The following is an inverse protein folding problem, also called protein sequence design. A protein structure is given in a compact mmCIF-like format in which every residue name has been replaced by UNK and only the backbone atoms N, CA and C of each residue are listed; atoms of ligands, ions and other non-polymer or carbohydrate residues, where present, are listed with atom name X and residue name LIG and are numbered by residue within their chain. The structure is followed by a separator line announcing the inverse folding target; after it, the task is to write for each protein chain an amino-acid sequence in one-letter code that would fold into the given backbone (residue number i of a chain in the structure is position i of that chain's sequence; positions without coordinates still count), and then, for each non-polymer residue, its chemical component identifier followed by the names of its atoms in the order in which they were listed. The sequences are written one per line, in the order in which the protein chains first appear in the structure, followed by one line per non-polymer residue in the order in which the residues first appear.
data_IF_704609448447
#
_entry.id   IF_704609448447
#
_cell.length_a   1.000
_cell.length_b   1.000
_cell.length_c   1.000
_cell.angle_alpha   90.00
_cell.angle_beta   90.00
_cell.angle_gamma   90.00
#
_symmetry.space_group_name_H-M   'P 1'
#
loop_
_entity.id
_entity.type
_entity.pdbx_description
1 polymer ?
#
# COMPACT_ATOMS: atom_id res chain seq x y z
N UNK A 1 40.89 -7.89 14.37
CA UNK A 1 41.03 -6.03 14.79
C UNK A 1 40.59 -6.06 13.16
N UNK A 2 40.44 -6.09 12.07
CA UNK A 2 39.83 -5.55 11.02
C UNK A 2 38.01 -5.86 11.03
N UNK A 3 37.58 -7.08 11.18
CA UNK A 3 36.13 -7.00 11.45
C UNK A 3 35.41 -6.36 11.85
N UNK A 4 35.67 -5.41 13.26
CA UNK A 4 35.11 -4.79 14.37
C UNK A 4 35.11 -3.40 14.33
N UNK A 5 36.57 -2.87 12.92
CA UNK A 5 36.73 -1.47 12.48
C UNK A 5 35.41 -1.34 11.13
N UNK A 6 35.10 -2.26 10.43
CA UNK A 6 34.21 -2.68 9.45
C UNK A 6 32.71 -2.44 10.03
N UNK A 7 32.33 -2.97 11.16
CA UNK A 7 31.30 -3.34 12.23
C UNK A 7 30.85 -1.43 12.51
N UNK A 8 32.50 -0.84 13.01
CA UNK A 8 32.04 0.54 13.57
C UNK A 8 31.54 1.58 12.41
N UNK A 9 32.29 1.31 11.18
CA UNK A 9 32.04 1.79 10.24
C UNK A 9 30.97 2.07 9.34
N UNK A 10 30.01 0.72 9.70
CA UNK A 10 28.87 0.25 9.27
C UNK A 10 27.80 1.30 9.87
N UNK A 11 27.97 1.04 11.57
CA UNK A 11 27.04 1.19 12.51
C UNK A 11 26.90 2.84 12.58
N UNK A 12 28.02 3.50 11.98
CA UNK A 12 28.22 4.94 11.88
C UNK A 12 27.41 5.25 10.66
N UNK A 13 28.03 4.52 9.71
CA UNK A 13 27.06 4.90 8.09
C UNK A 13 25.50 5.16 8.41
N UNK A 14 25.38 4.13 9.03
CA UNK A 14 23.83 3.61 9.45
C UNK A 14 23.27 4.43 10.47
N UNK A 15 24.29 5.11 11.24
CA UNK A 15 23.55 6.18 12.38
C UNK A 15 23.12 7.41 11.66
N UNK A 16 24.09 7.78 10.19
CA UNK A 16 24.64 9.23 9.97
C UNK A 16 22.96 8.82 8.90
N UNK A 17 22.45 8.01 8.08
CA UNK A 17 21.50 7.73 7.06
C UNK A 17 20.36 8.34 8.12
N UNK A 18 19.80 7.41 9.61
CA UNK A 18 18.73 7.44 10.07
C UNK A 18 18.37 8.90 10.48
N UNK A 19 19.78 10.02 10.59
CA UNK A 19 19.43 11.56 11.18
C UNK A 19 19.02 12.19 9.98
N UNK A 20 19.25 11.55 8.69
CA UNK A 20 19.46 12.23 7.30
C UNK A 20 18.00 11.92 6.57
N UNK A 21 17.15 11.65 7.63
CA UNK A 21 15.58 10.96 6.67
C UNK A 21 14.43 11.91 7.19
N UNK A 22 13.97 12.56 5.72
CA UNK A 22 12.65 13.56 6.53
C UNK A 22 11.91 12.97 6.01
N UNK A 23 10.65 12.81 6.95
CA UNK A 23 9.30 12.26 6.84
C UNK A 23 8.40 13.18 5.74
N UNK A 24 8.31 12.15 4.17
CA UNK A 24 7.85 12.54 3.49
C UNK A 24 5.82 11.56 3.58
N UNK A 25 5.37 12.98 3.62
CA UNK A 25 3.06 12.23 4.18
C UNK A 25 3.06 11.67 2.53
N UNK A 26 3.46 10.95 2.35
CA UNK A 26 3.22 10.57 0.63
C UNK A 26 2.63 8.91 0.40
N UNK A 27 1.64 8.51 1.70
CA UNK A 27 1.54 6.76 1.64
C UNK A 27 -0.12 7.01 0.42
N UNK A 28 -0.78 8.10 0.20
CA UNK A 28 -1.94 7.76 -0.18
C UNK A 28 -3.29 7.33 -0.03
N UNK A 29 -3.22 6.06 -0.96
CA UNK A 29 -4.08 5.08 -1.00
C UNK A 29 -3.13 4.16 -0.80
N UNK A 30 -1.99 4.10 -0.36
CA UNK A 30 -1.05 2.71 -0.17
C UNK A 30 -1.80 2.08 1.13
N UNK A 31 -1.49 1.07 1.38
CA UNK A 31 -1.39 -0.54 2.40
C UNK A 31 -0.54 -1.04 2.53
N UNK A 32 -0.31 -1.23 3.55
CA UNK A 32 1.23 -2.02 4.12
C UNK A 32 0.84 -3.08 5.28
N UNK A 33 -0.69 -3.77 5.23
CA UNK A 33 -1.07 -4.72 5.88
C UNK A 33 -0.71 -6.04 5.20
N UNK A 34 0.32 -6.25 5.32
CA UNK A 34 1.00 -7.45 3.70
C UNK A 34 0.89 -8.65 5.03
N UNK A 35 1.21 -9.02 5.98
CA UNK A 35 1.43 -10.26 7.23
C UNK A 35 0.96 -9.27 8.56
N UNK A 36 0.41 -10.29 9.41
CA UNK A 36 -0.22 -9.81 10.71
C UNK A 36 1.35 -9.37 11.67
N UNK A 37 2.91 -10.57 11.01
CA UNK A 37 4.37 -10.17 11.90
C UNK A 37 4.75 -9.62 11.23
N UNK A 38 4.90 -9.63 10.09
CA UNK A 38 5.38 -7.64 9.24
C UNK A 38 5.06 -6.73 9.99
N UNK A 39 3.70 -6.55 10.07
CA UNK A 39 2.88 -5.22 10.49
C UNK A 39 3.11 -5.05 11.76
N UNK A 40 3.77 -6.41 12.96
CA UNK A 40 3.74 -6.24 14.01
C UNK A 40 5.75 -6.20 14.47
N UNK A 41 6.21 -6.26 13.82
CA UNK A 41 7.44 -5.50 12.81
C UNK A 41 7.92 -4.36 12.69
N UNK A 42 7.02 -3.43 12.05
CA UNK A 42 7.10 -2.22 11.41
C UNK A 42 8.06 -2.01 10.07
N UNK A 43 7.61 -3.64 9.42
CA UNK A 43 8.81 -3.68 8.14
C UNK A 43 9.56 -4.05 8.16
N UNK A 44 10.06 -4.65 9.65
CA UNK A 44 11.60 -4.94 9.70
C UNK A 44 11.57 -6.48 9.11
N UNK A 45 10.61 -7.09 8.66
CA UNK A 45 10.24 -8.51 7.73
C UNK A 45 11.22 -8.32 6.57
N UNK A 46 11.38 -6.61 5.78
CA UNK A 46 11.84 -6.67 4.34
C UNK A 46 13.61 -6.87 4.76
N UNK A 47 14.10 -7.19 6.06
CA UNK A 47 15.51 -6.94 6.08
C UNK A 47 15.46 -8.58 7.10
N UNK A 48 14.88 -9.05 7.10
CA UNK A 48 15.09 -10.05 8.00
C UNK A 48 14.24 -11.70 7.15
N UNK A 49 13.27 -11.26 6.66
CA UNK A 49 12.32 -12.27 6.28
C UNK A 49 12.06 -13.06 7.36
N UNK A 50 11.84 -14.54 7.00
CA UNK A 50 11.06 -15.34 8.08
C UNK A 50 9.80 -15.68 8.23
N UNK A 51 9.16 -15.33 7.48
CA UNK A 51 7.68 -15.97 6.92
C UNK A 51 7.26 -15.92 5.56
N UNK A 52 6.67 -16.74 4.83
CA UNK A 52 5.94 -16.64 3.68
C UNK A 52 5.71 -15.27 3.53
N UNK A 53 4.63 -14.28 4.13
CA UNK A 53 4.59 -13.14 4.26
C UNK A 53 5.31 -12.35 3.43
N UNK A 54 6.93 -12.65 3.40
CA UNK A 54 8.16 -11.74 3.16
C UNK A 54 7.74 -11.28 1.83
N UNK A 55 7.16 -11.66 1.00
CA UNK A 55 6.64 -11.98 0.03
C UNK A 55 6.51 -10.53 -0.64
N UNK A 56 5.43 -10.15 0.37
CA UNK A 56 4.83 -8.52 0.03
C UNK A 56 5.74 -7.62 0.14
N UNK A 57 6.93 -7.63 1.18
CA UNK A 57 7.78 -6.96 1.74
C UNK A 57 8.97 -6.78 0.64
N UNK A 58 10.12 -7.97 0.98
CA UNK A 58 11.39 -8.15 0.15
C UNK A 58 11.29 -9.65 0.13
N UNK A 59 11.21 -10.21 -1.38
CA UNK A 59 10.87 -11.76 -1.67
C UNK A 59 12.39 -12.43 -1.58
N UNK A 60 13.04 -11.47 -1.56
CA UNK A 60 14.42 -12.03 -0.79
C UNK A 60 14.35 -12.67 0.65
N UNK A 61 13.93 -12.46 1.14
CA UNK A 61 13.71 -12.78 2.69
C UNK A 61 12.82 -14.39 2.48
N UNK A 62 12.60 -14.83 1.58
CA UNK A 62 11.74 -16.37 1.75
C UNK A 62 13.28 -17.34 1.93
N UNK A 63 14.06 -17.09 1.37
CA UNK A 63 15.57 -17.95 1.57
C UNK A 63 15.57 -17.97 3.25
N UNK A 64 15.35 -17.86 4.13
CA UNK A 64 14.73 -18.13 5.27
C UNK A 64 13.93 -18.99 5.67
N UNK A 65 13.08 -19.33 4.65
CA UNK A 65 11.66 -19.80 5.14
C UNK A 65 11.86 -21.76 4.05
N UNK A 66 12.71 -22.80 5.46
CA UNK A 66 12.77 -23.57 4.76
C UNK A 66 11.56 -24.78 4.62
N UNK A 67 11.71 -25.51 3.62
CA UNK A 67 10.72 -26.50 3.04
C UNK A 67 9.44 -25.83 2.66
N UNK A 68 8.31 -26.46 2.87
CA UNK A 68 7.22 -25.67 1.89
C UNK A 68 6.17 -25.31 3.19
N UNK A 69 6.04 -23.71 3.21
CA UNK A 69 5.16 -23.35 4.13
C UNK A 69 4.40 -22.35 3.71
N UNK A 70 2.65 -22.18 4.56
CA UNK A 70 1.58 -21.80 3.73
C UNK A 70 1.45 -20.73 4.97
N UNK A 71 0.78 -19.37 4.44
CA UNK A 71 0.80 -18.12 5.56
C UNK A 71 -0.70 -17.68 5.22
N UNK A 72 -1.73 -17.36 5.88
CA UNK A 72 -2.55 -16.81 5.17
C UNK A 72 -3.41 -16.27 6.39
N UNK A 73 -4.38 -15.06 6.26
CA UNK A 73 -4.64 -13.92 7.51
C UNK A 73 -5.31 -12.61 6.50
N UNK A 74 -5.89 -12.04 7.32
CA UNK A 74 -6.81 -10.82 6.88
C UNK A 74 -6.33 -9.74 7.85
N UNK A 75 -6.18 -8.65 7.08
CA UNK A 75 -6.27 -7.02 8.24
C UNK A 75 -7.50 -6.50 7.92
N UNK A 76 -7.47 -5.58 9.00
CA UNK A 76 -8.68 -4.88 8.81
C UNK A 76 -8.80 -3.47 9.16
N UNK A 77 -9.03 -2.62 8.21
CA UNK A 77 -8.81 -1.58 7.54
C UNK A 77 -10.43 -0.13 8.51
N UNK A 78 -10.12 0.42 9.06
CA UNK A 78 -11.68 0.90 9.56
C UNK A 78 -11.07 2.52 9.69
N UNK A 79 -11.34 3.67 8.37
CA UNK A 79 -10.91 4.65 8.41
C UNK A 79 -12.07 5.71 9.08
N UNK A 80 -11.58 7.00 9.66
CA UNK A 80 -12.58 7.53 10.28
C UNK A 80 -12.13 9.33 9.31
N UNK A 81 -13.11 10.09 8.89
CA UNK A 81 -12.93 11.15 8.33
C UNK A 81 -13.80 11.64 8.73
N UNK A 82 -12.84 13.52 9.01
CA UNK A 82 -13.85 14.40 9.62
C UNK A 82 -13.39 15.49 8.38
N UNK A 83 -14.10 16.40 7.65
CA UNK A 83 -14.01 17.56 6.85
C UNK A 83 -14.57 18.67 7.22
N UNK A 84 -13.63 20.04 6.96
CA UNK A 84 -14.12 21.23 8.35
C UNK A 84 -14.32 22.26 6.57
N UNK A 85 -15.12 22.88 6.73
CA UNK A 85 -14.74 23.86 5.17
C UNK A 85 -15.74 25.02 5.59
N UNK A 86 -15.52 26.30 4.78
CA UNK A 86 -16.33 27.78 5.13
C UNK A 86 -17.26 27.49 3.81
N UNK A 87 -18.49 28.32 3.95
CA UNK A 87 -19.59 28.19 2.69
C UNK A 87 -18.35 29.78 2.22
N UNK A 88 -18.48 29.46 0.68
CA UNK A 88 -17.44 31.14 0.30
C UNK A 88 -18.35 32.14 -0.32
N UNK A 89 -19.74 31.82 -0.12
CA UNK A 89 -20.51 32.73 -0.35
C UNK A 89 -21.74 33.75 1.07
N UNK A 90 -21.25 32.78 2.05
CA UNK A 90 -22.09 33.19 3.69
C UNK A 90 -21.05 33.62 4.88
N UNK A 91 -19.91 33.04 4.53
CA UNK A 91 -18.51 32.79 5.78
C UNK A 91 -18.99 31.70 6.50
N UNK A 92 -20.09 30.75 6.50
CA UNK A 92 -20.74 30.31 7.43
C UNK A 92 -19.24 28.75 7.38
N UNK A 93 -19.02 28.42 8.81
CA UNK A 93 -17.85 27.20 9.07
C UNK A 93 -18.86 25.78 8.76
N UNK A 94 -18.62 24.96 7.84
CA UNK A 94 -19.15 23.65 7.78
C UNK A 94 -18.43 22.53 7.95
N UNK A 95 -19.16 21.79 8.39
CA UNK A 95 -18.43 20.37 9.04
C UNK A 95 -19.07 18.90 8.76
N UNK A 96 -18.58 18.04 8.20
CA UNK A 96 -19.35 16.71 7.53
C UNK A 96 -18.31 15.70 8.37
N UNK A 97 -18.65 14.56 7.95
CA UNK A 97 -17.74 12.81 8.35
C UNK A 97 -18.16 12.19 7.21
N UNK A 98 -17.04 11.78 6.72
CA UNK A 98 -17.66 10.16 6.22
C UNK A 98 -18.12 9.02 6.83
N UNK A 99 -19.04 8.30 6.47
CA UNK A 99 -19.63 7.13 6.69
C UNK A 99 -18.23 6.00 7.12
N UNK A 100 -18.85 5.48 8.60
CA UNK A 100 -17.51 4.49 9.33
C UNK A 100 -17.79 3.55 8.36
N UNK A 101 -16.89 2.68 7.83
CA UNK A 101 -16.94 1.65 6.96
C UNK A 101 -15.31 0.61 7.46
N UNK A 102 -15.54 -0.57 7.43
CA UNK A 102 -14.55 -1.74 7.79
C UNK A 102 -14.67 -2.28 6.79
N UNK A 103 -13.29 -2.44 6.11
CA UNK A 103 -12.87 -2.52 4.66
C UNK A 103 -11.77 -3.97 5.14
N UNK A 104 -11.77 -4.94 4.88
CA UNK A 104 -10.69 -6.46 4.82
C UNK A 104 -10.05 -6.52 3.73
N UNK A 105 -8.95 -6.55 3.86
CA UNK A 105 -7.35 -6.73 3.51
C UNK A 105 -6.67 -7.94 3.29
N UNK A 106 -7.59 -9.02 2.96
CA UNK A 106 -6.94 -10.05 2.86
C UNK A 106 -5.78 -10.73 1.87
N UNK A 107 -5.12 -11.64 2.86
CA UNK A 107 -3.73 -12.02 2.04
C UNK A 107 -3.66 -13.47 2.23
N UNK A 108 -2.66 -14.00 1.37
CA UNK A 108 -2.25 -15.43 1.28
C UNK A 108 -0.98 -15.74 0.43
N UNK A 109 0.00 -16.39 1.21
CA UNK A 109 1.29 -16.76 0.63
C UNK A 109 1.83 -18.13 0.65
N UNK A 110 2.16 -18.44 -0.45
CA UNK A 110 2.97 -19.46 -0.26
C UNK A 110 4.13 -20.01 -0.69
N UNK A 111 5.42 -20.67 0.04
CA UNK A 111 6.95 -21.18 -0.18
C UNK A 111 7.32 -22.39 -0.12
N UNK A 112 8.09 -22.13 -1.14
CA UNK A 112 8.48 -24.20 -1.43
C UNK A 112 10.03 -23.89 -1.71
N UNK A 113 10.96 -24.64 -0.88
CA UNK A 113 12.41 -24.36 -0.79
C UNK A 113 12.37 -25.78 -2.14
N UNK A 114 13.19 -25.35 -3.05
CA UNK A 114 13.69 -26.01 -4.37
C UNK A 114 14.52 -26.77 -3.80
N UNK A 115 15.76 -26.41 -3.59
CA UNK A 115 17.07 -27.01 -2.81
C UNK A 115 17.62 -25.98 -1.71
N UNK A 116 19.04 -26.22 -1.76
CA UNK A 116 19.74 -25.32 -0.42
C UNK A 116 20.14 -23.85 -1.22
N UNK A 117 20.22 -23.41 -2.79
CA UNK A 117 20.07 -22.32 -3.04
C UNK A 117 18.50 -21.54 -3.79
N UNK A 118 17.47 -22.15 -3.95
CA UNK A 118 16.54 -21.63 -4.47
C UNK A 118 15.33 -22.07 -4.07
N UNK A 119 14.58 -20.92 -3.92
CA UNK A 119 13.08 -20.95 -3.50
C UNK A 119 12.25 -20.83 -4.32
N UNK A 120 10.70 -20.99 -4.40
CA UNK A 120 9.55 -20.28 -4.55
C UNK A 120 8.51 -19.83 -3.92
N UNK A 121 8.17 -18.81 -4.29
CA UNK A 121 7.21 -17.86 -3.79
C UNK A 121 5.88 -17.97 -4.56
N UNK A 122 4.68 -17.92 -3.90
CA UNK A 122 3.31 -17.33 -4.66
C UNK A 122 3.03 -16.35 -3.53
N UNK A 123 1.95 -15.33 -4.00
CA UNK A 123 1.39 -14.36 -3.13
C UNK A 123 0.21 -13.90 -3.90
N UNK A 124 -0.71 -13.51 -2.91
CA UNK A 124 -2.42 -13.00 -3.06
C UNK A 124 -2.42 -11.83 -2.47
N UNK A 125 -2.45 -10.38 -2.16
CA UNK A 125 -2.59 -9.59 -1.16
C UNK A 125 -2.71 -7.96 -2.50
N UNK A 126 -3.41 -6.91 -1.40
CA UNK A 126 -3.58 -5.85 -1.79
C UNK A 126 -2.35 -4.79 -1.48
N UNK A 127 -2.11 -3.56 -2.51
CA UNK A 127 -0.87 -2.39 -2.07
C UNK A 127 -1.85 -1.82 -2.15
N UNK A 128 -3.00 -1.38 -2.49
CA UNK A 128 -3.58 -0.08 -2.80
C UNK A 128 -4.62 -0.08 -2.46
N UNK A 129 -5.51 0.55 -2.06
CA UNK A 129 -6.99 0.63 -1.79
C UNK A 129 -7.51 1.97 -0.74
N UNK A 130 -8.44 2.38 -1.17
CA UNK A 130 -9.30 3.31 -0.77
C UNK A 130 -10.70 3.50 -0.65
N UNK A 131 -10.99 4.30 0.60
CA UNK A 131 -12.67 4.10 0.60
C UNK A 131 -13.46 5.04 1.42
N UNK A 132 -14.10 6.19 0.52
CA UNK A 132 -14.07 7.44 0.89
C UNK A 132 -15.43 7.87 0.33
N UNK A 133 -16.37 7.48 1.67
CA UNK A 133 -18.07 7.56 1.12
C UNK A 133 -18.50 9.12 2.17
N UNK A 134 -19.00 9.87 1.22
CA UNK A 134 -20.08 10.90 2.17
C UNK A 134 -21.38 11.01 1.73
N UNK A 135 -22.09 11.52 3.03
CA UNK A 135 -23.60 11.47 2.14
C UNK A 135 -23.60 12.31 0.97
N UNK A 136 -24.72 12.21 0.21
CA UNK A 136 -25.12 12.94 -1.21
C UNK A 136 -25.20 14.31 -0.81
N UNK A 137 -25.95 15.07 -0.07
CA UNK A 137 -25.91 16.25 0.19
C UNK A 137 -24.85 16.85 1.07
N UNK A 138 -23.63 16.32 1.78
CA UNK A 138 -23.22 16.99 2.13
C UNK A 138 -22.39 18.43 1.32
N UNK A 139 -21.70 19.61 2.16
CA UNK A 139 -21.10 20.58 1.51
C UNK A 139 -20.02 19.96 0.32
N UNK A 140 -19.11 19.09 0.04
CA UNK A 140 -18.23 18.91 -1.09
C UNK A 140 -18.94 18.03 -1.37
N UNK A 141 -20.07 17.87 -1.87
CA UNK A 141 -20.62 16.95 -2.95
C UNK A 141 -20.30 16.92 -4.58
N UNK A 142 -19.74 18.48 -4.94
CA UNK A 142 -19.45 18.74 -6.34
C UNK A 142 -18.20 18.16 -6.28
N UNK A 143 -17.05 17.91 -5.32
CA UNK A 143 -15.78 17.34 -5.34
C UNK A 143 -16.05 15.78 -5.07
N UNK A 144 -16.07 14.84 -4.12
CA UNK A 144 -16.59 13.49 -4.00
C UNK A 144 -17.73 12.85 -3.70
N UNK A 145 -18.39 12.56 -3.61
CA UNK A 145 -19.38 11.40 -2.73
C UNK A 145 -18.88 10.11 -2.45
N UNK A 146 -18.61 9.45 -3.21
CA UNK A 146 -17.98 8.28 -3.19
C UNK A 146 -16.40 7.99 -3.65
N UNK A 147 -15.37 7.52 -2.92
CA UNK A 147 -14.14 7.49 -4.01
C UNK A 147 -13.67 6.11 -3.31
N UNK A 148 -14.11 4.87 -4.15
CA UNK A 148 -13.72 3.51 -3.45
C UNK A 148 -11.99 3.04 -4.62
N UNK A 149 -11.62 2.55 -4.42
CA UNK A 149 -10.28 1.52 -5.54
C UNK A 149 -10.08 0.23 -4.57
N UNK A 150 -10.33 -0.59 -5.21
CA UNK A 150 -9.75 -1.64 -4.93
C UNK A 150 -8.74 -2.71 -5.93
N UNK A 151 -7.68 -3.10 -5.20
CA UNK A 151 -6.86 -3.94 -6.15
C UNK A 151 -6.77 -5.45 -5.31
N UNK A 152 -6.07 -5.94 -6.31
CA UNK A 152 -5.65 -7.21 -5.66
C UNK A 152 -4.64 -7.67 -6.88
N UNK A 153 -3.29 -8.33 -6.26
CA UNK A 153 -1.84 -8.37 -6.57
C UNK A 153 -1.79 -10.12 -6.61
N UNK A 154 -1.63 -10.44 -7.83
CA UNK A 154 -0.74 -11.64 -7.88
C UNK A 154 0.22 -11.76 -8.31
N UNK A 155 1.40 -12.45 -6.70
CA UNK A 155 2.96 -12.48 -7.57
C UNK A 155 3.84 -14.00 -7.00
N UNK A 156 4.03 -14.95 -8.34
CA UNK A 156 4.51 -15.68 -8.13
C UNK A 156 6.33 -14.85 -8.12
N UNK A 157 7.04 -15.56 -7.42
CA UNK A 157 8.47 -15.34 -7.36
C UNK A 157 9.80 -16.19 -7.15
N UNK A 158 10.72 -16.35 -7.39
CA UNK A 158 11.60 -16.56 -7.56
C UNK A 158 12.71 -15.91 -6.81
N UNK A 159 13.53 -16.87 -5.55
CA UNK A 159 14.52 -16.64 -4.87
C UNK A 159 15.59 -17.21 -5.00
N UNK A 160 17.04 -16.86 -4.89
CA UNK A 160 18.14 -17.21 -5.08
C UNK A 160 19.07 -16.58 -3.73
N UNK A 161 19.48 -17.79 -2.71
CA UNK A 161 20.51 -17.73 -1.72
C UNK A 161 22.11 -17.86 -2.94
N UNK A 162 22.08 -16.80 -3.08
CA UNK A 162 23.69 -16.94 -3.63
C UNK A 162 24.50 -16.71 -2.62
N UNK A 163 24.59 -16.69 -1.45
CA UNK A 163 25.77 -17.03 -0.43
C UNK A 163 24.82 -17.14 0.76
N UNK A 164 25.85 -17.08 2.15
CA UNK A 164 25.01 -16.96 3.67
C UNK A 164 25.05 -15.65 3.99
N UNK A 165 25.47 -15.13 3.83
CA UNK A 165 25.45 -13.61 3.54
C UNK A 165 24.58 -13.06 2.56
N UNK A 166 23.78 -13.11 1.11
CA UNK A 166 23.24 -12.64 0.23
C UNK A 166 22.51 -13.43 -0.28
N UNK A 167 20.85 -12.66 -0.60
CA UNK A 167 19.91 -13.18 -0.66
C UNK A 167 19.38 -12.46 -1.74
N UNK A 168 18.87 -12.87 -3.23
CA UNK A 168 18.11 -11.97 -4.42
C UNK A 168 16.81 -12.94 -4.68
N UNK A 169 15.94 -12.01 -5.01
CA UNK A 169 15.07 -12.48 -6.02
C UNK A 169 14.08 -11.22 -7.18
N UNK A 170 13.66 -11.89 -7.87
CA UNK A 170 12.58 -11.18 -8.95
C UNK A 170 10.99 -12.19 -8.93
N UNK A 171 10.08 -10.83 -8.89
CA UNK A 171 8.58 -11.88 -9.10
C UNK A 171 8.25 -10.93 -9.92
N UNK A 172 7.07 -11.02 -10.71
CA UNK A 172 6.23 -10.93 -11.49
C UNK A 172 4.93 -10.43 -10.66
N UNK A 173 4.48 -8.91 -10.65
CA UNK A 173 3.13 -8.71 -10.17
C UNK A 173 2.58 -8.49 -11.54
N UNK A 174 1.38 -9.34 -10.88
CA UNK A 174 -0.33 -9.20 -11.77
C UNK A 174 -1.14 -8.49 -11.15
N UNK A 175 -1.62 -7.52 -10.95
CA UNK A 175 -2.03 -6.69 -10.51
C UNK A 175 -4.14 -6.22 -10.69
N UNK A 176 -4.68 -6.44 -10.63
CA UNK A 176 -6.24 -6.10 -10.82
C UNK A 176 -6.53 -4.87 -9.91
N UNK A 177 -7.16 -3.53 -10.41
CA UNK A 177 -7.34 -2.45 -9.85
C UNK A 177 -9.26 -2.31 -10.62
N UNK A 178 -9.70 -1.78 -9.36
CA UNK A 178 -11.29 -1.52 -9.95
C UNK A 178 -11.33 -0.05 -9.14
N UNK A 179 -11.88 0.97 -9.92
CA UNK A 179 -12.58 2.17 -9.03
C UNK A 179 -13.70 2.59 -9.62
N UNK A 180 -14.17 3.43 -8.27
CA UNK A 180 -15.46 3.53 -8.60
C UNK A 180 -15.17 5.69 -8.08
N UNK A 181 -15.56 6.47 -8.67
CA UNK A 181 -15.89 7.66 -8.39
C UNK A 181 -16.92 8.57 -8.48
N UNK A 182 -17.96 9.15 -7.64
CA UNK A 182 -18.76 9.39 -7.60
C UNK A 182 -18.80 10.72 -6.46
N UNK A 183 -20.04 11.43 -7.85
CA UNK A 183 -20.01 13.28 -6.88
C UNK A 183 -21.42 13.58 -8.05
N UNK A 184 -21.82 14.62 -7.65
CA UNK A 184 -22.68 15.48 -7.92
C UNK A 184 -22.28 16.57 -8.90
N UNK A 185 -23.08 16.84 -9.66
CA UNK A 185 -22.70 18.25 -10.58
C UNK A 185 -23.46 19.36 -10.19
N UNK A 186 -23.19 20.41 -10.09
CA UNK A 186 -24.52 21.37 -10.02
C UNK A 186 -24.98 22.09 -11.01
N UNK A 187 -26.10 21.51 -11.82
CA UNK A 187 -26.97 21.46 -13.07
C UNK A 187 -27.27 23.55 -12.40
N UNK A 188 -28.46 23.43 -11.03
CA UNK A 188 -28.37 24.69 -11.19
C UNK A 188 -28.15 26.28 -10.73
N UNK A 189 -26.20 26.02 -10.68
CA UNK A 189 -25.05 26.83 -10.74
C UNK A 189 -24.69 26.83 -12.08
N UNK A 190 -24.56 25.94 -12.72
CA UNK A 190 -24.53 25.35 -14.31
C UNK A 190 -24.72 26.22 -14.96
N UNK A 191 -26.68 26.32 -14.56
CA UNK A 191 -27.75 27.48 -15.45
C UNK A 191 -27.36 28.24 -15.02
N UNK A 192 -26.85 28.87 -14.36
CA UNK A 192 -27.18 30.27 -13.85
C UNK A 192 -28.31 30.28 -12.55
N UNK A 193 -28.81 29.62 -12.09
CA UNK A 193 -30.23 29.66 -11.22
C UNK A 193 -29.75 30.44 -10.23
N UNK A 194 -28.23 30.11 -9.70
CA UNK A 194 -27.54 30.23 -8.44
C UNK A 194 -26.03 30.39 -7.97
N UNK A 195 -25.66 30.66 -7.48
CA UNK A 195 -24.14 30.16 -7.39
C UNK A 195 -23.44 29.10 -7.54
N UNK A 196 -22.45 28.99 -8.35
CA UNK A 196 -21.81 28.18 -8.78
C UNK A 196 -20.88 27.34 -7.44
N UNK A 197 -21.34 25.90 -7.28
CA UNK A 197 -20.75 24.88 -6.32
C UNK A 197 -21.50 25.53 -5.21
N UNK A 198 -22.27 26.24 -4.95
CA UNK A 198 -22.81 26.42 -3.84
C UNK A 198 -23.37 25.19 -2.98
N UNK A 199 -22.90 25.43 -1.57
CA UNK A 199 -23.22 24.34 -0.67
C UNK A 199 -24.54 24.00 -0.20
N UNK A 200 -24.86 24.80 -0.33
CA UNK A 200 -26.62 24.91 0.17
C UNK A 200 -27.39 23.59 -0.68
N UNK A 201 -28.66 22.77 -0.25
CA UNK A 201 -28.89 21.90 -1.34
C UNK A 201 -29.29 22.30 -2.68
N UNK A 202 -29.40 21.45 -3.91
CA UNK A 202 -29.98 21.92 -4.86
C UNK A 202 -30.98 20.68 -5.52
N UNK A 203 -32.28 21.04 -5.47
CA UNK A 203 -33.54 19.83 -6.35
C UNK A 203 -32.72 19.68 -8.03
N UNK A 204 -31.58 20.46 -8.45
CA UNK A 204 -31.50 20.25 -9.52
C UNK A 204 -30.20 19.67 -9.65
N UNK A 205 -29.08 19.15 -8.54
CA UNK A 205 -28.27 18.08 -8.80
C UNK A 205 -28.42 17.21 -9.37
N UNK A 206 -27.11 16.75 -10.20
CA UNK A 206 -27.06 15.32 -11.06
C UNK A 206 -25.93 14.42 -10.69
N UNK A 207 -26.36 13.18 -10.33
CA UNK A 207 -25.49 12.21 -10.05
C UNK A 207 -24.43 12.00 -11.04
N UNK A 208 -23.17 12.06 -11.10
CA UNK A 208 -22.34 11.14 -11.60
C UNK A 208 -21.18 10.17 -11.06
N UNK A 209 -21.17 9.10 -11.53
CA UNK A 209 -20.78 8.18 -11.63
C UNK A 209 -19.72 7.71 -12.19
N UNK A 210 -18.67 6.73 -11.82
CA UNK A 210 -17.59 6.71 -13.23
C UNK A 210 -16.53 5.34 -12.74
N UNK A 211 -16.71 4.75 -12.80
CA UNK A 211 -16.03 2.83 -12.82
C UNK A 211 -15.30 2.47 -14.10
N UNK A 212 -13.79 1.93 -13.74
CA UNK A 212 -13.49 1.65 -14.53
C UNK A 212 -12.32 0.42 -13.27
N UNK A 213 -12.22 -0.69 -14.63
CA UNK A 213 -10.93 -1.57 -13.93
C UNK A 213 -9.92 -2.53 -15.20
N UNK A 214 -9.19 -2.63 -14.47
CA UNK A 214 -8.01 -3.09 -15.54
C UNK A 214 -7.06 -4.20 -15.09
N UNK A 215 -6.58 -5.16 -15.50
CA UNK A 215 -5.17 -5.75 -15.04
C UNK A 215 -4.24 -5.18 -15.24
N UNK A 216 -3.14 -5.23 -15.18
CA UNK A 216 -1.49 -4.22 -15.32
C UNK A 216 -0.61 -5.21 -14.89
N UNK A 217 0.58 -5.41 -15.51
CA UNK A 217 1.41 -5.89 -14.79
C UNK A 217 3.01 -4.84 -14.27
N UNK A 218 3.30 -5.66 -13.39
CA UNK A 218 4.90 -5.51 -13.16
C UNK A 218 5.74 -6.17 -12.71
N UNK A 219 7.08 -5.45 -12.15
CA UNK A 219 7.91 -6.56 -11.62
C UNK A 219 8.19 -5.85 -10.33
N UNK A 220 8.61 -7.18 -8.85
CA UNK A 220 9.78 -6.78 -7.83
C UNK A 220 11.04 -7.36 -8.03
N UNK A 221 11.76 -6.67 -7.47
CA UNK A 221 13.11 -7.33 -7.18
C UNK A 221 13.91 -7.20 -6.00
N UNK A 222 14.20 -7.87 -4.60
CA UNK A 222 14.38 -7.91 -3.49
C UNK A 222 15.96 -8.19 -2.95
N UNK A 223 16.33 -8.07 -2.58
CA UNK A 223 17.86 -7.97 -2.14
C UNK A 223 18.01 -8.37 -0.51
N UNK A 224 18.95 -9.23 0.20
CA UNK A 224 19.21 -9.28 1.45
C UNK A 224 20.64 -10.01 1.77
N UNK A 225 20.93 -9.07 2.34
CA UNK A 225 22.47 -8.78 2.86
C UNK A 225 22.54 -9.08 4.57
N UNK A 226 23.42 -10.03 4.42
CA UNK A 226 23.86 -10.26 6.16
C UNK A 226 25.67 -10.16 6.27
N UNK A 227 25.54 -8.57 6.63
CA UNK A 227 27.07 -8.18 6.71
C UNK A 227 28.04 -9.19 7.94
N UNK A 228 27.51 -9.18 8.89
CA UNK A 228 27.68 -9.74 9.98
C UNK A 228 26.17 -10.44 10.80
N UNK A 229 26.00 -11.52 11.29
CA UNK A 229 25.58 -12.50 12.23
C UNK A 229 24.19 -11.89 12.73
N UNK A 230 24.61 -10.40 13.40
CA UNK A 230 23.79 -9.81 14.08
C UNK A 230 23.25 -8.53 13.30
N UNK A 231 23.73 -8.59 11.86
CA UNK A 231 23.17 -7.51 11.56
C UNK A 231 22.55 -8.01 9.83
N UNK A 232 21.30 -7.57 9.30
CA UNK A 232 20.92 -7.60 8.32
C UNK A 232 20.19 -6.51 7.88
N UNK A 233 20.34 -5.84 6.13
CA UNK A 233 19.62 -5.49 5.61
C UNK A 233 19.32 -5.68 4.40
N UNK A 234 18.07 -5.12 4.11
CA UNK A 234 17.25 -5.82 3.23
C UNK A 234 17.13 -4.47 2.23
N UNK A 235 16.62 -4.52 0.97
CA UNK A 235 16.05 -3.51 0.12
C UNK A 235 15.00 -4.41 -0.79
N UNK A 236 13.60 -3.48 -0.85
CA UNK A 236 12.96 -4.25 -1.89
C UNK A 236 12.61 -3.38 -3.24
N UNK A 237 12.26 -3.71 -4.42
CA UNK A 237 11.65 -2.18 -5.38
C UNK A 237 10.49 -2.95 -5.98
N UNK A 238 9.84 -2.29 -6.38
CA UNK A 238 8.63 -2.58 -6.93
C UNK A 238 8.47 -1.89 -7.61
N UNK A 239 8.47 -2.33 -9.26
CA UNK A 239 8.05 -1.36 -10.24
C UNK A 239 6.79 -0.33 -10.63
N UNK A 240 6.59 0.35 -11.18
CA UNK A 240 5.46 1.02 -11.22
C UNK A 240 4.23 0.41 -11.81
N UNK A 241 3.12 0.42 -12.04
CA UNK A 241 2.00 -0.90 -12.36
C UNK A 241 1.43 0.83 -13.24
N UNK A 242 1.12 0.17 -14.24
CA UNK A 242 -0.01 1.37 -15.33
C UNK A 242 -0.96 0.58 -15.76
N UNK A 243 -2.32 1.08 -15.28
CA UNK A 243 -3.23 0.73 -15.61
C UNK A 243 -4.03 1.45 -16.58
N UNK A 244 -4.24 1.73 -17.78
CA UNK A 244 -5.13 2.04 -19.12
C UNK A 244 -6.53 2.73 -18.84
#
# INVERSE_FOLDING_TARGET
MKHKNIAYAVAKAALLCIISTTTAFGSGFALYEGSAAGNADTAGVTAKGGEPGAIFFNPAGITTVPGTQVQGGVSVVAPKAKVQGVNPYTGEKLSAKGRNRVWPLPHAYMTHQLNDDFWLGFGIYTRFGLGAEFHEDWFGRYNNTDAKIVTFILNPVVAWKASDSVSLSAGLSVEYFDITLKQMIDGAGAAGMRNYNDPSPSPFDIRQEMDGDDFALGFNLGITLKPVEKLSVGAAYHSRIKHR
#
